data_IF_339930163429
#
_entry.id   IF_339930163429
#
_cell.length_a   1.000
_cell.length_b   1.000
_cell.length_c   1.000
_cell.angle_alpha   90.00
_cell.angle_beta   90.00
_cell.angle_gamma   90.00
#
_symmetry.space_group_name_H-M   'P 1'
#
loop_
_entity.id
_entity.type
_entity.pdbx_description
1 polymer ?
#
# COMPACT_ATOMS: atom_id res chain seq x y z
N UNK A 1 8.32 4.31 16.27
CA UNK A 1 7.57 3.48 17.46
C UNK A 1 8.26 2.16 17.99
N UNK A 2 9.23 2.35 18.22
CA UNK A 2 10.36 0.95 18.62
C UNK A 2 9.62 0.03 19.43
N UNK A 3 8.77 -0.13 20.58
CA UNK A 3 8.36 -0.68 21.35
C UNK A 3 7.68 -1.81 20.41
N UNK A 4 6.86 -0.99 19.51
CA UNK A 4 5.62 -1.57 18.60
C UNK A 4 6.77 -2.51 17.88
N UNK A 5 7.60 -1.83 17.09
CA UNK A 5 8.35 -2.49 16.54
C UNK A 5 8.90 -3.88 17.19
N UNK A 6 9.33 -3.85 17.80
CA UNK A 6 9.92 -5.12 18.97
C UNK A 6 8.92 -6.42 19.27
N UNK A 7 7.97 -5.91 18.99
CA UNK A 7 6.32 -7.20 19.53
C UNK A 7 6.13 -7.34 18.12
N UNK A 8 6.10 -6.70 17.20
CA UNK A 8 5.95 -7.22 15.95
C UNK A 8 7.25 -8.26 15.20
N UNK A 9 8.11 -8.39 16.14
CA UNK A 9 9.34 -9.59 15.86
C UNK A 9 9.32 -10.34 16.56
N UNK A 10 8.34 -10.44 17.60
CA UNK A 10 7.44 -11.87 18.09
C UNK A 10 7.85 -12.84 17.43
N UNK A 11 7.81 -13.95 18.11
CA UNK A 11 7.42 -15.39 17.25
C UNK A 11 5.89 -15.79 17.80
N UNK A 12 5.13 -15.29 19.06
CA UNK A 12 3.86 -15.60 19.15
C UNK A 12 2.97 -14.39 18.69
N UNK A 13 2.30 -15.39 17.92
CA UNK A 13 0.78 -15.27 17.30
C UNK A 13 0.02 -14.01 17.30
N UNK A 14 -0.35 -13.98 18.70
CA UNK A 14 -1.45 -13.48 19.44
C UNK A 14 -0.67 -12.27 19.84
N UNK A 15 0.76 -12.09 20.27
CA UNK A 15 0.90 -10.99 20.99
C UNK A 15 1.63 -9.79 19.06
N UNK A 16 2.07 -10.75 18.14
CA UNK A 16 1.84 -10.35 16.69
C UNK A 16 0.75 -9.18 16.19
N UNK A 17 -0.56 -10.05 16.09
CA UNK A 17 -1.77 -9.91 16.34
C UNK A 17 -2.27 -8.49 16.84
N UNK A 18 -1.93 -8.56 18.25
CA UNK A 18 -2.67 -7.31 18.93
C UNK A 18 -1.65 -6.09 18.64
N UNK A 19 0.23 -6.48 18.29
CA UNK A 19 0.70 -5.30 17.80
C UNK A 19 0.43 -4.42 16.62
N UNK A 20 -0.43 -5.35 15.72
CA UNK A 20 -0.61 -4.89 14.32
C UNK A 20 -1.77 -4.22 14.60
N UNK A 21 -2.86 -4.78 15.25
CA UNK A 21 -3.43 -4.05 15.46
C UNK A 21 -3.75 -2.66 15.99
N UNK A 22 -3.00 -2.31 17.10
CA UNK A 22 -2.48 -1.40 17.75
C UNK A 22 -1.74 -0.28 16.66
N UNK A 23 -0.51 -0.50 15.79
CA UNK A 23 -0.20 0.14 14.97
C UNK A 23 -1.32 0.24 13.98
N UNK A 24 -2.01 -0.19 13.60
CA UNK A 24 -3.02 -0.32 12.53
C UNK A 24 -4.19 0.93 13.12
N UNK A 25 -4.59 0.96 14.17
CA UNK A 25 -5.77 2.29 14.88
C UNK A 25 -4.87 3.24 15.19
N UNK A 26 -3.62 3.43 15.19
CA UNK A 26 -2.82 4.79 15.37
C UNK A 26 -2.08 5.32 14.06
N UNK A 27 -1.91 4.53 13.18
CA UNK A 27 -2.03 4.92 11.87
C UNK A 27 -3.20 5.31 11.55
N UNK A 28 -4.43 5.05 11.62
CA UNK A 28 -5.48 5.46 11.18
C UNK A 28 -5.85 6.62 11.92
N UNK A 29 -5.39 6.40 13.22
CA UNK A 29 -5.49 7.84 14.16
C UNK A 29 -5.04 9.25 13.60
N UNK A 30 -4.27 9.11 13.02
CA UNK A 30 -3.10 10.32 12.34
C UNK A 30 -3.66 10.28 10.79
N UNK A 31 -3.90 9.91 10.02
CA UNK A 31 -4.26 9.98 8.66
C UNK A 31 -5.02 10.96 8.08
N UNK A 32 -4.90 11.87 8.70
CA UNK A 32 -5.43 13.37 8.27
C UNK A 32 -4.21 14.31 9.31
N UNK A 33 -3.01 13.87 9.76
CA UNK A 33 -2.04 14.42 10.11
C UNK A 33 -0.28 13.86 9.66
N UNK A 34 -0.21 14.54 8.38
CA UNK A 34 1.06 13.59 7.30
C UNK A 34 2.03 13.91 7.94
N UNK A 35 2.65 15.31 8.46
CA UNK A 35 3.67 15.29 8.96
C UNK A 35 4.12 14.66 10.39
N UNK A 36 2.78 14.33 11.19
CA UNK A 36 3.13 13.54 12.63
C UNK A 36 2.92 12.31 12.04
N UNK A 37 2.24 11.43 10.26
CA UNK A 37 2.37 10.39 10.53
C UNK A 37 3.83 10.22 9.78
N UNK A 38 4.57 10.60 9.02
CA UNK A 38 5.69 10.87 8.40
C UNK A 38 6.76 10.50 9.90
N UNK A 39 6.85 11.28 11.10
CA UNK A 39 7.62 11.41 12.20
C UNK A 39 7.34 10.02 13.05
N UNK A 40 6.37 9.19 13.12
CA UNK A 40 5.53 8.17 13.64
C UNK A 40 6.13 6.81 12.61
N UNK A 41 5.75 6.59 11.72
CA UNK A 41 6.10 6.02 11.01
C UNK A 41 8.17 5.84 10.47
N UNK A 42 8.27 4.78 11.38
CA UNK A 42 9.86 4.06 10.81
C UNK A 42 10.39 3.50 9.66
N UNK A 43 11.01 3.25 8.49
CA UNK A 43 11.57 2.45 7.92
C UNK A 43 11.51 0.92 8.06
N UNK A 44 11.91 0.61 9.04
CA UNK A 44 11.43 -0.56 10.56
C UNK A 44 10.51 -0.96 10.38
N UNK A 45 9.54 -0.14 10.49
CA UNK A 45 7.95 -0.03 10.60
C UNK A 45 7.92 -0.95 9.19
N UNK A 46 8.00 -0.28 8.27
CA UNK A 46 7.23 -0.63 7.10
C UNK A 46 8.25 -2.18 6.52
N UNK A 47 9.05 -1.98 6.72
CA UNK A 47 9.99 -3.53 6.71
C UNK A 47 8.90 -4.67 7.74
N UNK A 48 8.73 -4.52 9.00
CA UNK A 48 8.65 -5.53 9.81
C UNK A 48 6.62 -5.78 9.27
N UNK A 49 6.38 -4.99 8.73
CA UNK A 49 5.02 -4.33 7.85
C UNK A 49 5.09 -5.48 6.89
N UNK A 50 5.64 -5.25 5.85
CA UNK A 50 6.01 -5.67 4.28
C UNK A 50 6.31 -7.42 4.58
N UNK A 51 7.18 -7.49 5.75
CA UNK A 51 7.62 -9.22 6.19
C UNK A 51 6.37 -10.01 6.48
N UNK A 52 4.84 -9.34 7.27
CA UNK A 52 4.14 -9.47 7.64
C UNK A 52 2.74 -10.03 6.60
N UNK A 53 3.15 -9.56 5.65
CA UNK A 53 2.30 -9.43 4.27
C UNK A 53 2.58 -9.94 3.55
N UNK A 54 3.61 -10.23 3.36
CA UNK A 54 4.60 -11.59 2.31
C UNK A 54 3.70 -12.74 2.79
N UNK A 55 2.75 -12.99 1.25
CA UNK A 55 2.10 -14.23 1.32
C UNK A 55 2.93 -15.43 1.63
N UNK A 56 2.61 -16.23 2.30
CA UNK A 56 3.24 -17.86 2.25
C UNK A 56 4.52 -17.94 3.26
N UNK A 57 4.71 -16.51 3.53
CA UNK A 57 6.30 -17.08 4.49
C UNK A 57 5.88 -16.34 5.85
N UNK A 58 4.51 -15.92 6.31
CA UNK A 58 4.35 -15.82 7.44
C UNK A 58 2.77 -16.22 7.60
N UNK A 59 2.66 -17.47 8.63
CA UNK A 59 1.15 -17.25 9.55
C UNK A 59 0.81 -16.67 10.52
N UNK A 60 1.37 -14.99 10.99
CA UNK A 60 1.21 -14.69 12.15
C UNK A 60 0.04 -13.85 12.65
N UNK A 61 -0.35 -13.35 11.19
CA UNK A 61 -1.68 -12.80 11.05
C UNK A 61 -2.67 -12.96 10.85
N UNK A 62 -4.12 -12.93 10.79
CA UNK A 62 -5.57 -13.26 10.50
C UNK A 62 -5.50 -12.58 8.87
N UNK A 63 -6.39 -12.56 7.94
CA UNK A 63 -7.08 -11.61 7.17
C UNK A 63 -7.40 -10.50 7.42
N UNK A 64 -8.11 -10.35 8.16
CA UNK A 64 -8.34 -8.85 8.70
C UNK A 64 -7.35 -8.20 8.96
N UNK A 65 -6.33 -8.41 9.43
CA UNK A 65 -5.37 -7.79 9.86
C UNK A 65 -4.39 -7.21 8.76
N UNK A 66 -4.11 -8.60 7.74
CA UNK A 66 -3.53 -8.54 6.85
C UNK A 66 -4.52 -7.02 5.78
N UNK A 67 -5.52 -7.12 5.87
CA UNK A 67 -6.24 -5.96 4.82
C UNK A 67 -5.83 -4.33 5.99
N UNK A 68 -5.80 -4.76 6.97
CA UNK A 68 -5.46 -3.76 7.87
C UNK A 68 -3.67 -3.06 7.19
N UNK A 69 -2.70 -3.81 6.89
CA UNK A 69 -1.85 -3.35 7.37
C UNK A 69 -1.70 -2.93 5.41
N UNK A 70 -2.57 -3.19 4.30
CA UNK A 70 -3.11 -2.87 3.29
C UNK A 70 -3.01 -1.35 3.57
N UNK A 71 -3.74 -1.11 4.32
CA UNK A 71 -4.54 0.27 4.33
C UNK A 71 -3.30 0.98 5.32
N UNK A 72 -2.93 0.34 6.22
CA UNK A 72 -1.43 1.40 6.47
C UNK A 72 -0.88 1.48 5.96
N UNK A 73 -0.19 1.15 4.81
CA UNK A 73 0.77 1.34 3.50
C UNK A 73 0.33 2.40 2.59
N UNK A 74 -1.38 2.24 2.33
CA UNK A 74 -1.88 3.35 1.49
C UNK A 74 -1.73 4.63 2.07
N UNK A 75 -2.16 4.58 3.52
CA UNK A 75 -2.18 6.26 4.43
C UNK A 75 -0.77 6.70 4.15
N UNK A 76 0.06 5.67 4.35
CA UNK A 76 1.57 5.94 4.78
C UNK A 76 1.90 6.38 3.03
N UNK A 77 1.82 5.95 1.90
CA UNK A 77 2.21 6.07 0.90
C UNK A 77 1.70 7.83 0.51
N UNK A 78 0.43 7.94 0.96
CA UNK A 78 -0.25 9.32 0.44
C UNK A 78 0.26 10.30 1.47
N UNK A 79 0.42 10.11 3.09
CA UNK A 79 0.83 11.00 3.85
C UNK A 79 2.43 11.67 3.53
N UNK A 80 3.21 10.93 2.91
CA UNK A 80 4.88 10.89 2.53
C UNK A 80 4.95 10.04 1.39
N UNK A 81 5.92 11.46 0.33
CA UNK A 81 6.52 10.75 -0.68
C UNK A 81 7.47 10.22 -0.38
N UNK A 82 7.83 10.85 0.67
CA UNK A 82 9.40 10.04 1.06
C UNK A 82 9.47 8.69 1.51
N UNK A 83 8.31 8.49 2.31
CA UNK A 83 8.04 7.13 2.69
C UNK A 83 7.32 6.25 1.94
N UNK A 84 6.84 6.75 0.91
CA UNK A 84 6.32 6.19 -0.80
C UNK A 84 8.00 5.73 -1.29
N UNK A 85 8.83 6.52 -1.20
CA UNK A 85 9.86 6.03 -2.02
C UNK A 85 10.50 5.18 -1.13
N UNK A 86 10.30 4.67 -0.12
CA UNK A 86 11.07 4.04 0.77
C UNK A 86 10.51 2.45 0.91
N UNK A 87 9.05 2.63 0.60
CA UNK A 87 8.45 1.72 0.65
C UNK A 87 8.84 1.25 -1.21
N UNK A 88 9.09 1.32 -2.08
CA UNK A 88 9.74 1.31 -3.45
C UNK A 88 10.66 0.14 -2.79
N UNK A 89 11.83 0.33 -2.17
CA UNK A 89 12.97 0.16 -1.72
C UNK A 89 13.34 -1.00 -1.10
N UNK A 90 12.24 -1.49 -0.43
CA UNK A 90 11.83 -2.49 0.45
C UNK A 90 11.34 -3.41 -0.16
N UNK A 91 10.91 -3.39 -1.64
CA UNK A 91 9.86 -4.36 -2.63
C UNK A 91 8.30 -4.22 -2.38
N UNK A 92 8.01 -3.30 -2.47
CA UNK A 92 6.59 -3.33 -2.31
C UNK A 92 5.80 -3.90 -3.54
N UNK A 93 6.47 -3.81 -4.69
CA UNK A 93 6.02 -3.93 -5.71
C UNK A 93 5.68 -5.44 -5.77
N UNK A 94 6.58 -6.38 -5.88
CA UNK A 94 6.86 -7.66 -5.38
C UNK A 94 5.79 -8.66 -4.61
N UNK A 95 5.75 -7.88 -2.97
CA UNK A 95 4.49 -8.07 -2.38
C UNK A 95 2.98 -7.65 -2.79
N UNK A 96 3.16 -6.61 -3.86
CA UNK A 96 1.45 -6.36 -4.56
C UNK A 96 1.12 -7.70 -5.38
N UNK A 97 2.04 -7.41 -6.14
CA UNK A 97 2.21 -8.61 -7.17
C UNK A 97 1.74 -9.69 -6.76
N UNK A 98 2.35 -10.18 -5.92
CA UNK A 98 1.92 -11.84 -4.94
C UNK A 98 0.69 -11.94 -4.57
N UNK A 99 0.53 -10.95 -3.97
CA UNK A 99 -0.85 -10.50 -3.05
C UNK A 99 -1.66 -10.44 -4.28
N UNK A 100 -1.76 -10.16 -5.52
CA UNK A 100 -3.19 -9.97 -6.17
C UNK A 100 -3.00 -11.20 -7.33
N UNK A 101 -1.69 -11.44 -7.53
CA UNK A 101 -1.62 -13.05 -8.19
C UNK A 101 -1.54 -14.51 -7.93
N UNK A 102 -1.18 -14.16 -6.53
CA UNK A 102 -0.94 -15.51 -6.15
C UNK A 102 0.34 -16.15 -6.19
N UNK A 103 1.33 -15.66 -7.40
CA UNK A 103 2.50 -16.29 -7.46
C UNK A 103 3.54 -15.07 -7.71
N UNK A 104 4.71 -16.06 -7.23
CA UNK A 104 6.24 -14.62 -7.24
C UNK A 104 5.97 -14.10 -8.71
N UNK A 105 6.44 -12.80 -8.78
CA UNK A 105 7.02 -12.10 -9.93
C UNK A 105 8.11 -12.88 -10.53
N UNK A 106 7.62 -12.74 -12.13
CA UNK A 106 9.03 -13.47 -12.63
C UNK A 106 10.13 -12.73 -12.79
N UNK A 107 11.78 -13.03 -12.86
CA UNK A 107 12.85 -12.39 -12.64
C UNK A 107 12.69 -12.07 -14.55
N UNK A 108 12.72 -10.74 -14.27
CA UNK A 108 12.57 -10.20 -15.56
C UNK A 108 11.74 -9.36 -16.52
N UNK A 109 11.59 -8.26 -17.28
CA UNK A 109 10.94 -7.09 -18.11
C UNK A 109 9.98 -7.99 -19.45
N UNK A 110 10.38 -9.59 -19.48
CA UNK A 110 10.64 -10.16 -20.82
C UNK A 110 9.70 -11.59 -20.87
N UNK A 111 8.99 -11.28 -21.17
CA UNK A 111 7.86 -12.36 -21.01
C UNK A 111 6.94 -12.98 -19.95
N UNK A 112 6.42 -11.46 -19.36
CA UNK A 112 5.77 -11.86 -18.31
C UNK A 112 4.61 -12.62 -18.69
N UNK A 113 3.52 -11.86 -20.12
CA UNK A 113 2.18 -13.01 -20.23
C UNK A 113 2.42 -14.07 -20.42
N UNK A 114 3.36 -14.57 -20.72
CA UNK A 114 3.60 -16.18 -21.24
C UNK A 114 3.94 -17.07 -20.16
N UNK A 115 4.75 -16.48 -19.32
CA UNK A 115 4.72 -17.23 -18.28
C UNK A 115 3.62 -17.59 -17.08
N UNK A 116 2.64 -16.76 -17.24
CA UNK A 116 1.07 -16.47 -15.92
C UNK A 116 0.33 -17.79 -16.84
N UNK A 117 0.49 -18.35 -15.83
CA UNK A 117 -0.39 -19.71 -15.71
C UNK A 117 -1.75 -18.56 -15.12
N UNK A 118 -2.76 -18.31 -16.25
CA UNK A 118 -3.84 -17.60 -15.69
C UNK A 118 -4.82 -18.84 -15.08
N UNK A 119 -5.09 -19.89 -15.21
CA UNK A 119 -5.87 -20.81 -13.93
C UNK A 119 -5.02 -20.29 -12.48
N UNK A 120 -4.04 -20.63 -12.72
CA UNK A 120 -3.63 -20.46 -10.92
C UNK A 120 -3.88 -19.06 -10.50
N UNK A 121 -3.55 -18.13 -11.51
CA UNK A 121 -4.00 -16.68 -10.97
C UNK A 121 -5.38 -16.71 -10.56
N UNK A 122 -5.89 -17.26 -11.84
CA UNK A 122 -8.00 -16.94 -11.59
C UNK A 122 -7.99 -18.04 -10.49
N UNK A 123 -7.53 -19.25 -9.97
CA UNK A 123 -7.95 -19.78 -8.61
C UNK A 123 -7.46 -19.23 -7.53
N UNK A 124 -6.36 -18.26 -7.83
CA UNK A 124 -5.85 -17.82 -6.24
C UNK A 124 -6.48 -16.04 -5.89
N UNK A 125 -7.16 -15.60 -7.20
CA UNK A 125 -7.97 -14.80 -7.06
C UNK A 125 -9.45 -15.42 -6.87
N UNK A 126 -10.19 -16.36 -6.84
CA UNK A 126 -11.63 -16.57 -6.50
C UNK A 126 -11.54 -17.10 -4.45
N UNK A 127 -10.70 -17.42 -4.41
CA UNK A 127 -10.57 -17.64 -3.27
C UNK A 127 -9.92 -15.88 -1.77
N UNK A 128 -9.87 -15.29 -2.72
CA UNK A 128 -9.16 -13.53 -2.59
C UNK A 128 -9.86 -12.81 -1.59
N UNK A 129 -10.33 -12.13 -0.67
CA UNK A 129 -11.16 -11.21 -0.08
C UNK A 129 -11.32 -10.61 -0.52
N UNK A 130 -12.26 -9.91 -1.54
CA UNK A 130 -12.70 -8.80 -1.93
C UNK A 130 -12.17 -7.75 -1.57
N UNK A 131 -12.17 -7.21 0.08
CA UNK A 131 -12.27 -5.77 0.56
C UNK A 131 -9.80 -6.10 0.46
N UNK A 132 -9.19 -7.51 0.51
CA UNK A 132 -8.00 -7.36 0.44
C UNK A 132 -7.57 -6.90 -0.74
N UNK A 133 -7.94 -7.10 -2.24
CA UNK A 133 -7.92 -6.43 -3.46
C UNK A 133 -7.88 -5.48 -3.72
N UNK A 134 -9.47 -4.93 -3.18
CA UNK A 134 -9.65 -2.94 -3.07
C UNK A 134 -8.28 -2.41 -2.12
N UNK A 135 -8.08 -2.84 -0.93
CA UNK A 135 -7.11 -2.21 -0.52
C UNK A 135 -5.63 -2.60 -1.00
N UNK A 136 -5.57 -3.51 -1.79
CA UNK A 136 -4.17 -3.76 -2.58
C UNK A 136 -3.43 -2.55 -3.51
N UNK A 137 -4.86 -2.77 -4.35
CA UNK A 137 -4.84 -1.37 -5.56
C UNK A 137 -5.39 -0.03 -4.80
N UNK A 138 -5.86 -0.17 -3.69
CA UNK A 138 -5.42 1.50 -3.27
C UNK A 138 -3.96 1.86 -2.89
N UNK A 139 -3.00 0.68 -2.77
CA UNK A 139 -1.66 1.15 -2.31
C UNK A 139 -1.30 1.34 -3.37
N UNK A 140 -1.87 0.67 -4.13
CA UNK A 140 -0.59 1.00 -5.67
C UNK A 140 -0.72 3.00 -6.02
N UNK A 141 -2.32 3.11 -6.18
CA UNK A 141 -2.83 4.25 -6.39
C UNK A 141 -2.20 5.58 -5.65
N UNK A 142 -2.14 5.17 -4.29
CA UNK A 142 -1.84 6.01 -3.55
C UNK A 142 0.28 5.53 -3.53
N UNK A 143 0.78 4.80 -4.00
CA UNK A 143 2.51 4.87 -4.60
C UNK A 143 2.86 4.99 -5.66
N UNK A 144 1.42 5.82 -6.69
CA UNK A 144 2.03 6.43 -8.18
C UNK A 144 1.74 7.74 -7.66
N UNK A 145 2.25 8.90 -8.57
CA UNK A 145 1.97 9.94 -8.80
C UNK A 145 0.53 10.20 -9.40
N UNK A 146 -0.18 11.36 -8.61
CA UNK A 146 -1.11 11.94 -9.41
C UNK A 146 -1.10 12.20 -11.10
N UNK A 147 -2.11 11.73 -11.65
CA UNK A 147 -2.54 12.11 -13.16
C UNK A 147 -2.08 13.46 -13.55
N UNK A 148 -1.22 13.93 -14.41
CA UNK A 148 -1.44 15.71 -14.73
C UNK A 148 -2.58 15.74 -15.02
N UNK A 149 -3.79 16.53 -14.92
CA UNK A 149 -4.90 17.07 -14.99
C UNK A 149 -5.34 17.39 -16.25
N UNK A 150 -5.06 16.76 -17.42
CA UNK A 150 -5.20 16.47 -18.90
C UNK A 150 -6.02 15.72 -18.86
N UNK A 151 -7.29 15.30 -17.95
CA UNK A 151 -7.92 13.96 -18.25
C UNK A 151 -9.61 14.14 -17.27
N UNK A 152 -9.77 15.67 -17.09
CA UNK A 152 -11.43 15.86 -17.05
C UNK A 152 -12.77 14.98 -17.90
N UNK A 153 -12.65 14.41 -19.20
CA UNK A 153 -13.13 13.33 -19.55
C UNK A 153 -12.97 12.02 -19.14
N UNK A 154 -11.46 11.31 -18.76
CA UNK A 154 -11.22 9.84 -18.43
C UNK A 154 -12.06 9.50 -16.49
N UNK A 155 -11.53 10.83 -16.10
CA UNK A 155 -12.13 10.89 -14.59
C UNK A 155 -13.87 10.73 -14.43
N UNK A 156 -14.36 11.28 -15.41
CA UNK A 156 -15.85 11.10 -14.58
C UNK A 156 -16.31 9.50 -15.33
N UNK A 157 -16.07 9.25 -16.29
CA UNK A 157 -16.32 7.70 -16.54
C UNK A 157 -15.60 6.76 -15.61
N UNK A 158 -14.87 7.04 -14.64
CA UNK A 158 -14.68 5.72 -13.43
C UNK A 158 -15.16 6.27 -12.44
N UNK A 159 -15.86 7.32 -11.89
CA UNK A 159 -16.55 7.85 -10.74
C UNK A 159 -17.54 7.25 -10.79
N UNK A 160 -18.40 7.49 -12.17
CA UNK A 160 -19.70 6.93 -12.46
C UNK A 160 -20.24 5.47 -12.12
N UNK A 161 -18.96 4.32 -11.45
CA UNK A 161 -19.16 3.11 -10.57
C UNK A 161 -18.89 3.18 -9.24
N UNK A 162 -18.29 4.55 -8.48
CA UNK A 162 -18.83 4.85 -7.47
C UNK A 162 -20.25 4.80 -6.86
N UNK A 163 -21.02 4.16 -5.93
CA UNK A 163 -22.22 4.02 -5.07
C UNK A 163 -22.17 5.02 -4.55
N UNK A 164 -23.14 6.26 -4.96
CA UNK A 164 -23.18 7.31 -3.92
C UNK A 164 -24.49 7.50 -3.25
N UNK A 165 -24.56 7.97 -2.16
CA UNK A 165 -23.75 8.63 -1.24
C UNK A 165 -23.22 8.71 -0.21
N UNK A 166 -22.21 9.39 0.88
CA UNK A 166 -22.66 10.01 1.98
C UNK A 166 -21.92 11.29 1.75
N UNK A 167 -22.14 12.51 2.06
CA UNK A 167 -22.54 13.70 2.21
C UNK A 167 -20.53 13.99 3.51
N UNK A 168 -19.45 14.11 2.74
CA UNK A 168 -18.81 15.18 3.53
C UNK A 168 -18.42 16.45 3.04
N UNK A 169 -17.98 17.50 3.91
CA UNK A 169 -18.09 18.79 2.83
C UNK A 169 -16.43 18.64 2.86
N UNK A 170 -16.22 18.77 1.01
CA UNK A 170 -15.02 18.96 0.49
C UNK A 170 -14.41 20.26 1.17
N UNK A 171 -13.40 20.34 2.46
CA UNK A 171 -12.76 20.98 2.79
C UNK A 171 -11.48 21.13 1.67
N UNK A 172 -11.40 22.85 1.52
CA UNK A 172 -10.73 22.89 -0.28
C UNK A 172 -8.90 22.90 0.37
N UNK A 173 -8.69 21.46 0.19
CA UNK A 173 -7.46 21.11 0.18
C UNK A 173 -6.64 21.90 -0.82
N UNK A 174 -6.00 22.68 -0.27
CA UNK A 174 -4.76 23.34 -1.61
C UNK A 174 -4.12 23.03 -2.74
N UNK A 175 -5.32 23.29 -3.74
CA UNK A 175 -4.66 22.36 -5.53
C UNK A 175 -3.14 22.37 -4.84
N UNK A 176 -2.48 23.34 -5.00
CA UNK A 176 -1.08 23.94 -4.78
C UNK A 176 -0.08 22.65 -3.63
N UNK A 177 -0.74 22.57 -2.91
CA UNK A 177 -0.02 21.80 -1.89
C UNK A 177 0.02 19.95 -2.32
N UNK A 178 -0.79 20.47 -3.27
CA UNK A 178 -1.20 18.25 -3.95
C UNK A 178 -0.38 18.74 -4.94
N UNK A 179 -0.29 19.77 -5.95
CA UNK A 179 0.96 19.80 -7.10
C UNK A 179 2.58 19.37 -6.66
N UNK A 180 3.06 20.18 -5.34
CA UNK A 180 4.11 19.99 -4.46
C UNK A 180 4.38 19.14 -4.02
N UNK A 181 3.47 18.04 -3.55
CA UNK A 181 3.50 16.87 -3.30
C UNK A 181 3.79 15.78 -4.25
N UNK A 182 3.18 15.80 -5.60
CA UNK A 182 3.33 15.29 -6.57
C UNK A 182 4.69 15.30 -7.58
N UNK A 183 5.05 16.95 -7.23
CA UNK A 183 6.15 16.99 -8.01
C UNK A 183 7.12 16.13 -7.44
N UNK A 184 7.21 16.02 -5.79
CA UNK A 184 8.65 15.38 -4.79
C UNK A 184 8.43 14.32 -4.98
N UNK A 185 6.86 13.73 -5.22
CA UNK A 185 6.90 12.54 -5.29
C UNK A 185 7.74 11.70 -6.62
N UNK A 186 7.44 12.90 -7.94
CA UNK A 186 8.11 12.03 -8.93
C UNK A 186 9.41 12.56 -8.92
N UNK A 187 10.33 13.42 -8.27
CA UNK A 187 11.21 13.36 -8.23
C UNK A 187 12.15 12.13 -7.21
N UNK A 188 11.81 11.76 -5.79
CA UNK A 188 11.94 11.15 -5.36
C UNK A 188 11.72 9.01 -5.91
N UNK A 189 11.02 9.05 -7.14
CA UNK A 189 10.42 8.07 -7.81
C UNK A 189 11.71 7.94 -8.78
N UNK A 190 12.54 8.94 -9.11
CA UNK A 190 13.57 8.65 -10.48
C UNK A 190 15.00 7.85 -9.44
N UNK A 191 14.93 7.96 -8.41
CA UNK A 191 16.09 7.56 -7.83
C UNK A 191 15.59 6.02 -6.82
N UNK A 192 14.41 5.69 -7.44
CA UNK A 192 14.17 4.24 -7.12
C UNK A 192 13.97 3.73 -8.20
N UNK A 193 14.81 3.81 -9.45
CA UNK A 193 14.90 2.63 -10.44
C UNK A 193 15.65 1.76 -10.21
N UNK A 194 15.38 0.79 -10.83
CA UNK A 194 16.12 -0.65 -10.73
C UNK A 194 17.48 -0.27 -10.91
N UNK A 195 18.38 -0.38 -9.78
CA UNK A 195 20.01 -0.43 -10.31
C UNK A 195 20.18 -1.70 -10.95
N UNK A 196 21.27 -2.39 -11.88
CA UNK A 196 21.26 -3.25 -12.24
C UNK A 196 22.20 -4.55 -11.93
#
# INVERSE_FOLDING_TARGET
MPTLLNVLNSSDQRVVEQASLCVSGIVESFKYHPAKLEELVSIDLLRAILRLLVPGTTNLIGPNIHTQFLRVLAHTARASPRLAAELFKLNVVETLYQILTGVSPPSGTEDVASKLDSVVIMQALIHRPREQIVEALNVICELLPDLPRRADSATEALTDLSFSPDHNPSFPVNLRNRQDLNENRLKLLEDCKYQP
#
